data_IF_532549669487
#
_entry.id   IF_532549669487
#
_cell.length_a   1.000
_cell.length_b   1.000
_cell.length_c   1.000
_cell.angle_alpha   90.00
_cell.angle_beta   90.00
_cell.angle_gamma   90.00
#
_symmetry.space_group_name_H-M   'P 1'
#
loop_
_entity.id
_entity.type
_entity.pdbx_description
1 polymer ?
#
# COMPACT_ATOMS: atom_id res chain seq x y z
N UNK A 1 3.78 5.63 -3.70
CA UNK A 1 4.71 6.67 -3.43
C UNK A 1 5.70 6.66 -1.99
N UNK A 2 7.04 6.36 -1.63
CA UNK A 2 7.18 5.83 -0.57
C UNK A 2 7.59 7.13 0.32
N UNK A 3 7.84 8.07 -0.30
CA UNK A 3 7.75 9.49 0.09
C UNK A 3 7.24 10.92 -0.41
N UNK A 4 5.62 10.46 -0.07
CA UNK A 4 4.81 11.10 -0.70
C UNK A 4 4.50 12.62 -0.10
N UNK A 5 4.92 13.28 0.74
CA UNK A 5 4.99 14.42 1.16
C UNK A 5 3.30 14.93 1.41
N UNK A 6 3.12 15.98 1.15
CA UNK A 6 1.75 16.39 0.85
C UNK A 6 1.16 15.79 -0.38
N UNK A 7 1.46 14.96 -0.43
CA UNK A 7 -0.08 13.97 -1.71
C UNK A 7 0.29 14.84 -3.07
N UNK A 8 1.17 15.43 -3.56
CA UNK A 8 0.86 16.14 -5.27
C UNK A 8 1.23 15.22 -5.75
N UNK A 9 2.38 14.62 -5.62
CA UNK A 9 2.14 12.99 -6.40
C UNK A 9 1.15 12.22 -6.93
N UNK A 10 0.87 12.02 -5.80
CA UNK A 10 -1.02 11.12 -5.93
C UNK A 10 -1.90 11.61 -6.04
N UNK A 11 -1.88 13.02 -6.20
CA UNK A 11 -2.82 14.07 -6.47
C UNK A 11 -2.98 13.81 -8.62
N UNK A 12 -1.92 13.67 -8.62
CA UNK A 12 -1.38 14.00 -10.16
C UNK A 12 -1.83 12.49 -10.49
N UNK A 13 -1.14 11.81 -9.64
CA UNK A 13 -1.88 10.07 -10.19
C UNK A 13 -3.60 9.55 -10.15
N UNK A 14 -4.27 10.11 -9.37
CA UNK A 14 -5.79 10.95 -8.76
C UNK A 14 -6.05 10.50 -10.23
N UNK A 15 -5.62 12.20 -10.81
CA UNK A 15 -6.04 12.49 -12.39
C UNK A 15 -5.92 11.14 -13.51
N UNK A 16 -4.60 10.51 -13.57
CA UNK A 16 -4.44 9.76 -14.48
C UNK A 16 -5.55 8.73 -14.49
N UNK A 17 -5.54 8.10 -13.18
CA UNK A 17 -6.53 6.95 -12.90
C UNK A 17 -7.58 7.24 -13.24
N UNK A 18 -8.05 8.43 -13.23
CA UNK A 18 -9.80 8.94 -13.60
C UNK A 18 -9.99 8.80 -14.88
N UNK A 19 -8.68 8.86 -16.45
CA UNK A 19 -8.85 9.01 -17.17
C UNK A 19 -8.89 7.59 -17.93
N UNK A 20 -7.72 6.53 -17.04
CA UNK A 20 -7.67 5.23 -17.30
C UNK A 20 -8.67 4.73 -17.18
N UNK A 21 -9.48 5.10 -16.19
CA UNK A 21 -10.98 3.83 -15.68
C UNK A 21 -11.81 4.40 -17.05
N UNK A 22 -11.65 5.46 -16.98
CA UNK A 22 -12.75 5.82 -18.09
C UNK A 22 -12.80 5.16 -19.82
N UNK A 23 -11.24 5.31 -20.18
CA UNK A 23 -10.46 4.68 -21.30
C UNK A 23 -10.72 2.72 -21.09
N UNK A 24 -10.51 2.18 -20.07
CA UNK A 24 -10.74 0.66 -20.08
C UNK A 24 -12.47 0.67 -19.76
N UNK A 25 -13.31 1.58 -19.27
CA UNK A 25 -14.60 1.47 -19.91
C UNK A 25 -15.06 1.18 -21.09
N UNK A 26 -14.43 2.12 -22.32
CA UNK A 26 -14.87 2.66 -23.30
C UNK A 26 -14.51 1.61 -24.01
N UNK A 27 -13.59 0.79 -24.09
CA UNK A 27 -12.29 -0.37 -24.71
C UNK A 27 -13.32 -0.83 -24.78
N UNK A 28 -13.87 -1.67 -23.39
CA UNK A 28 -14.81 -3.33 -22.88
C UNK A 28 -13.61 -3.55 -22.57
N UNK A 29 -12.04 -3.59 -22.52
CA UNK A 29 -11.02 -4.56 -22.74
C UNK A 29 -10.40 -4.04 -21.55
N UNK A 30 -10.47 -3.93 -20.78
CA UNK A 30 -9.46 -3.69 -19.48
C UNK A 30 -8.69 -4.92 -18.13
N UNK A 31 -7.93 -4.83 -17.82
CA UNK A 31 -7.86 -6.08 -16.97
C UNK A 31 -8.95 -6.20 -15.97
N UNK A 32 -8.81 -7.31 -15.86
CA UNK A 32 -9.38 -8.01 -14.52
C UNK A 32 -8.98 -7.97 -13.37
N UNK A 33 -10.30 -7.58 -12.31
CA UNK A 33 -9.76 -6.79 -11.01
C UNK A 33 -9.26 -8.48 -10.35
N UNK A 34 -8.24 -8.27 -9.61
CA UNK A 34 -7.87 -9.20 -8.93
C UNK A 34 -8.80 -9.92 -7.86
N UNK A 35 -9.44 -9.35 -7.45
CA UNK A 35 -10.56 -10.21 -6.47
C UNK A 35 -11.92 -10.49 -6.78
N UNK A 36 -12.60 -9.85 -7.84
CA UNK A 36 -13.74 -10.50 -8.78
C UNK A 36 -13.53 -11.22 -9.67
N UNK A 37 -12.00 -11.06 -10.74
CA UNK A 37 -11.93 -11.97 -11.81
C UNK A 37 -12.44 -11.40 -13.32
N UNK A 38 -13.28 -10.45 -13.30
CA UNK A 38 -13.87 -9.83 -13.88
C UNK A 38 -13.61 -8.34 -14.57
N UNK A 39 -14.02 -7.59 -15.50
CA UNK A 39 -13.73 -6.92 -16.34
C UNK A 39 -14.14 -5.64 -15.50
N UNK A 40 -14.33 -4.14 -15.55
CA UNK A 40 -15.14 -3.46 -15.18
C UNK A 40 -16.38 -3.62 -16.04
N UNK A 41 -16.25 -3.69 -17.07
CA UNK A 41 -17.56 -4.38 -18.12
C UNK A 41 -18.42 -4.79 -17.70
N UNK A 42 -17.98 -6.17 -16.55
CA UNK A 42 -18.59 -6.61 -15.54
C UNK A 42 -19.20 -6.28 -14.23
N UNK A 43 -18.24 -5.68 -13.59
CA UNK A 43 -18.18 -5.87 -12.45
C UNK A 43 -19.19 -4.42 -12.66
N UNK A 44 -19.62 -3.72 -13.67
CA UNK A 44 -20.86 -2.25 -13.29
C UNK A 44 -21.57 -2.53 -14.33
N UNK A 45 -23.21 -2.15 -13.95
CA UNK A 45 -24.16 -2.25 -14.84
C UNK A 45 -23.74 -1.36 -15.74
N UNK A 46 -23.22 -0.23 -15.28
CA UNK A 46 -23.41 1.05 -15.97
C UNK A 46 -22.22 2.19 -15.83
N UNK A 47 -22.46 2.97 -16.77
CA UNK A 47 -21.04 4.14 -16.58
C UNK A 47 -21.14 4.66 -15.78
N UNK A 48 -22.64 5.38 -15.11
CA UNK A 48 -23.30 5.97 -13.92
C UNK A 48 -22.63 5.57 -13.07
N UNK A 49 -22.90 4.09 -13.01
CA UNK A 49 -22.55 3.20 -11.45
C UNK A 49 -20.62 3.54 -11.28
N UNK A 50 -20.20 3.45 -12.04
CA UNK A 50 -18.61 2.83 -12.08
C UNK A 50 -18.39 4.70 -11.76
N UNK A 51 -18.96 5.93 -12.34
CA UNK A 51 -18.51 7.22 -11.60
C UNK A 51 -18.42 7.03 -10.78
N UNK A 52 -19.65 6.79 -9.78
CA UNK A 52 -20.16 6.87 -8.39
C UNK A 52 -19.23 5.90 -7.46
N UNK A 53 -18.72 4.83 -8.33
CA UNK A 53 -17.94 4.23 -7.48
C UNK A 53 -16.27 4.40 -7.93
N UNK A 54 -15.81 5.01 -8.96
CA UNK A 54 -14.65 5.65 -8.69
C UNK A 54 -13.86 6.10 -8.51
N UNK A 55 -14.07 7.24 -7.74
CA UNK A 55 -13.14 7.81 -6.86
C UNK A 55 -12.81 7.48 -5.37
N UNK A 56 -13.41 6.50 -5.07
CA UNK A 56 -13.71 5.38 -4.04
C UNK A 56 -12.49 4.28 -4.22
N UNK A 57 -12.63 3.92 -5.78
CA UNK A 57 -11.94 2.68 -5.75
C UNK A 57 -9.88 3.13 -5.96
N UNK A 58 -9.73 4.40 -6.78
CA UNK A 58 -8.93 4.76 -6.99
C UNK A 58 -8.09 5.40 -5.59
N UNK A 59 -8.84 5.92 -4.52
CA UNK A 59 -8.17 5.54 -3.22
C UNK A 59 -8.48 4.33 -2.12
N UNK A 60 -8.53 3.24 -2.66
CA UNK A 60 -8.74 2.29 -1.51
C UNK A 60 -7.61 1.48 -2.40
N UNK A 61 -7.79 1.17 -3.71
CA UNK A 61 -6.87 0.63 -4.40
C UNK A 61 -5.59 0.66 -5.19
N UNK A 62 -5.72 1.83 -5.81
CA UNK A 62 -4.73 2.59 -6.37
C UNK A 62 -3.28 3.21 -5.98
N UNK A 63 -3.91 4.28 -5.12
CA UNK A 63 -2.93 5.22 -4.27
C UNK A 63 -2.72 4.60 -3.17
N UNK A 64 -1.16 4.65 -2.73
CA UNK A 64 -0.61 3.84 -1.59
C UNK A 64 0.29 5.48 -1.40
N UNK A 65 0.75 6.02 -0.24
CA UNK A 65 1.45 6.81 0.19
C UNK A 65 1.78 6.50 1.81
N UNK A 66 3.46 6.55 1.56
CA UNK A 66 4.33 6.70 2.90
C UNK A 66 4.88 8.04 3.14
N UNK A 67 4.97 8.30 4.37
CA UNK A 67 5.05 9.24 4.97
C UNK A 67 5.60 9.42 6.39
N UNK A 68 7.00 10.28 6.05
CA UNK A 68 7.73 10.40 7.92
C UNK A 68 6.55 11.33 8.66
N UNK A 69 6.41 12.46 8.11
CA UNK A 69 5.75 13.56 8.54
C UNK A 69 4.56 13.05 8.68
N UNK A 70 4.28 13.13 10.23
CA UNK A 70 2.69 12.84 10.21
C UNK A 70 1.73 13.86 9.93
N UNK A 71 2.02 15.15 10.12
CA UNK A 71 1.65 16.55 9.22
C UNK A 71 1.85 16.20 7.90
N UNK A 72 2.38 15.85 6.97
CA UNK A 72 2.51 15.99 5.47
C UNK A 72 1.78 14.57 5.32
N UNK A 73 1.47 13.58 6.12
CA UNK A 73 0.87 12.69 5.63
C UNK A 73 -0.72 12.79 5.81
N UNK A 74 -1.25 13.75 6.85
CA UNK A 74 -2.61 14.21 7.33
C UNK A 74 -2.89 15.17 6.12
N UNK A 75 -1.94 15.49 5.66
CA UNK A 75 -2.41 17.02 4.38
C UNK A 75 -2.39 15.82 3.09
N UNK A 76 -1.95 15.15 3.06
CA UNK A 76 -1.70 14.27 1.82
C UNK A 76 -3.01 13.23 1.76
N UNK A 77 -3.81 13.03 2.70
CA UNK A 77 -4.68 12.45 3.17
C UNK A 77 -6.01 13.24 3.13
N UNK A 78 -6.26 14.08 3.46
CA UNK A 78 -7.06 15.24 3.59
C UNK A 78 -7.47 15.83 1.98
N UNK A 79 -6.16 16.21 1.08
CA UNK A 79 -5.74 16.87 -0.14
C UNK A 79 -6.67 15.30 -0.99
N UNK A 80 -6.65 13.97 -0.76
CA UNK A 80 -6.85 13.05 -1.58
C UNK A 80 -8.08 13.04 -1.33
N UNK A 81 -8.82 12.98 0.12
CA UNK A 81 -10.16 13.00 -0.05
C UNK A 81 -11.23 14.37 -0.19
N UNK A 82 -10.06 15.37 -0.76
CA UNK A 82 -10.94 16.42 -0.39
C UNK A 82 -11.17 16.40 -2.79
N UNK A 83 -9.86 15.85 -3.57
CA UNK A 83 -10.11 15.46 -4.77
C UNK A 83 -11.40 14.05 -4.60
N UNK A 84 -11.18 13.52 -4.68
CA UNK A 84 -12.33 12.71 -4.30
C UNK A 84 -13.50 13.54 -4.18
N UNK A 85 -13.92 14.23 -3.39
CA UNK A 85 -14.83 15.00 -3.26
C UNK A 85 -15.24 15.92 -4.52
N UNK A 86 -14.03 16.43 -5.12
CA UNK A 86 -13.98 17.43 -6.53
C UNK A 86 -14.42 16.30 -7.82
N UNK A 87 -14.07 15.34 -7.85
CA UNK A 87 -14.47 14.18 -8.93
C UNK A 87 -16.18 13.76 -8.30
N UNK A 88 -16.52 13.60 -7.90
CA UNK A 88 -17.85 13.37 -7.30
C UNK A 88 -19.01 14.78 -8.29
N UNK A 89 -18.15 16.27 -7.64
CA UNK A 89 -19.03 17.05 -8.02
C UNK A 89 -18.97 17.27 -9.70
N UNK A 90 -17.81 16.75 -9.97
CA UNK A 90 -17.65 16.98 -11.74
C UNK A 90 -18.21 15.93 -12.62
N UNK A 91 -18.88 14.97 -11.69
CA UNK A 91 -19.57 13.80 -12.15
C UNK A 91 -21.38 14.18 -11.51
N UNK A 92 -21.46 15.28 -11.71
CA UNK A 92 -22.79 15.44 -10.84
C UNK A 92 -23.34 14.76 -9.79
N UNK A 93 -22.75 13.84 -8.98
CA UNK A 93 -23.45 13.20 -8.11
C UNK A 93 -23.63 13.50 -6.66
N UNK A 94 -24.81 13.77 -6.40
CA UNK A 94 -25.47 14.76 -5.50
C UNK A 94 -24.60 13.66 -3.65
N UNK A 95 -24.58 14.49 -2.76
CA UNK A 95 -23.59 14.45 -1.80
C UNK A 95 -24.12 13.45 -0.74
N UNK A 96 -25.56 13.30 -1.05
CA UNK A 96 -25.66 12.32 -0.29
C UNK A 96 -26.47 10.68 -0.85
N UNK A 97 -25.84 10.92 -1.75
CA UNK A 97 -25.66 9.53 -3.16
C UNK A 97 -24.14 8.97 -3.43
N UNK A 98 -23.11 9.94 -2.06
CA UNK A 98 -21.75 9.49 -2.81
C UNK A 98 -21.43 8.08 -1.39
N UNK A 99 -20.68 7.13 -2.42
CA UNK A 99 -20.36 6.11 -1.61
C UNK A 99 -19.13 6.61 -0.13
N UNK A 100 -19.37 6.59 0.83
CA UNK A 100 -18.23 7.03 2.03
C UNK A 100 -17.18 6.52 1.48
N UNK A 101 -16.09 7.60 2.05
CA UNK A 101 -14.47 7.48 1.94
C UNK A 101 -13.96 7.05 2.95
N UNK A 102 -13.55 6.19 3.56
CA UNK A 102 -13.46 6.16 5.46
C UNK A 102 -11.78 6.09 5.47
N UNK A 103 -10.96 5.96 4.26
CA UNK A 103 -9.60 6.25 4.99
C UNK A 103 -8.98 6.38 3.08
N UNK A 104 -8.03 6.95 3.29
CA UNK A 104 -6.75 6.36 2.21
C UNK A 104 -5.89 5.69 2.66
N UNK A 105 -4.80 5.61 1.82
CA UNK A 105 -3.84 4.16 1.71
C UNK A 105 -2.26 5.07 1.86
N UNK A 106 -2.59 5.99 3.03
CA UNK A 106 -1.59 7.24 3.48
C UNK A 106 -1.26 6.54 4.74
N UNK A 107 0.09 5.88 4.43
CA UNK A 107 0.43 6.03 6.38
C UNK A 107 2.12 6.67 6.68
N UNK A 108 1.60 6.83 8.29
CA UNK A 108 3.25 7.73 8.23
C UNK A 108 3.93 6.40 8.75
N UNK A 109 5.14 6.17 8.47
CA UNK A 109 5.96 5.66 8.55
C UNK A 109 6.95 5.83 9.69
N UNK A 110 7.38 5.05 11.16
CA UNK A 110 8.38 4.78 11.69
C UNK A 110 9.86 4.83 10.76
N UNK A 111 10.73 5.83 11.54
CA UNK A 111 11.74 5.72 11.80
C UNK A 111 12.64 4.65 11.39
N UNK A 112 13.25 3.57 11.19
CA UNK A 112 14.19 2.30 11.47
C UNK A 112 14.78 3.08 12.46
N UNK A 113 14.87 1.65 13.78
CA UNK A 113 15.23 1.77 14.86
C UNK A 113 16.99 2.38 14.63
N UNK A 114 17.17 3.53 15.61
CA UNK A 114 18.81 3.81 15.40
C UNK A 114 19.62 3.51 16.41
N UNK A 115 19.40 2.27 16.95
CA UNK A 115 20.28 1.93 18.02
C UNK A 115 20.29 0.47 17.67
N UNK A 116 20.68 -0.30 18.15
CA UNK A 116 20.88 -2.06 17.69
C UNK A 116 19.99 -2.73 18.71
N UNK A 117 20.06 -2.03 19.84
CA UNK A 117 19.36 -2.61 20.71
C UNK A 117 17.87 -2.74 20.14
N UNK A 118 17.40 -1.50 20.01
CA UNK A 118 15.89 -1.32 19.64
C UNK A 118 15.87 -2.46 18.31
N UNK A 119 16.51 -2.66 17.12
CA UNK A 119 16.52 -3.71 16.02
C UNK A 119 16.52 -5.10 16.75
N UNK A 120 17.62 -5.58 17.94
CA UNK A 120 17.14 -6.88 18.33
C UNK A 120 15.96 -7.14 18.87
N UNK A 121 15.17 -6.18 19.78
CA UNK A 121 14.22 -6.30 20.38
C UNK A 121 12.92 -6.52 19.29
N UNK A 122 12.87 -5.71 18.53
CA UNK A 122 11.64 -5.71 16.96
C UNK A 122 11.95 -7.18 16.62
N UNK A 123 13.10 -7.43 16.26
CA UNK A 123 13.26 -9.04 15.85
C UNK A 123 12.93 -10.00 16.49
N UNK A 124 13.04 -9.87 17.63
CA UNK A 124 12.65 -10.70 18.45
C UNK A 124 11.18 -11.09 18.76
N UNK A 125 10.58 -9.46 18.95
CA UNK A 125 9.27 -9.64 18.81
C UNK A 125 8.07 -9.96 17.66
N UNK A 126 9.15 -10.10 16.35
CA UNK A 126 8.85 -10.13 15.51
C UNK A 126 8.71 -11.87 14.98
N UNK A 127 9.53 -12.90 15.90
CA UNK A 127 10.21 -14.31 16.11
C UNK A 127 9.27 -14.79 16.82
N UNK A 128 8.69 -14.12 18.11
CA UNK A 128 8.13 -14.74 19.18
C UNK A 128 6.43 -14.56 18.82
N UNK A 129 6.18 -13.28 18.58
CA UNK A 129 4.31 -13.05 18.67
C UNK A 129 3.51 -12.74 17.26
N UNK A 130 4.17 -11.93 16.53
CA UNK A 130 3.55 -11.37 15.63
C UNK A 130 2.98 -12.27 14.44
N UNK A 131 4.55 -13.01 13.82
CA UNK A 131 4.06 -14.21 12.53
C UNK A 131 3.59 -15.47 12.97
N UNK A 132 3.32 -15.60 14.25
CA UNK A 132 2.28 -17.09 14.42
C UNK A 132 0.37 -16.52 14.65
N UNK A 133 0.43 -15.19 14.73
CA UNK A 133 -0.99 -14.60 14.73
C UNK A 133 -1.06 -14.46 13.32
N UNK A 134 -0.26 -13.86 12.38
CA UNK A 134 -0.72 -13.52 11.15
C UNK A 134 -0.60 -14.50 10.47
N UNK A 135 0.61 -15.95 10.75
CA UNK A 135 0.20 -17.47 10.24
C UNK A 135 -1.55 -18.19 10.57
N UNK A 136 -2.05 -17.68 11.68
CA UNK A 136 -2.88 -18.05 12.32
C UNK A 136 -4.15 -17.46 11.29
N UNK A 137 -4.00 -16.71 10.72
CA UNK A 137 -5.78 -15.53 9.69
C UNK A 137 -5.36 -16.11 8.46
N UNK A 138 -3.85 -16.75 7.72
CA UNK A 138 -3.98 -16.44 5.86
C UNK A 138 -4.15 -18.06 6.11
N UNK A 139 -3.72 -19.30 6.98
CA UNK A 139 -3.15 -20.38 6.12
C UNK A 139 -4.45 -21.73 6.99
N UNK A 140 -4.88 -22.75 6.79
CA UNK A 140 -5.58 -24.11 6.99
C UNK A 140 -4.86 -24.96 6.71
N UNK A 141 -3.29 -25.19 7.37
CA UNK A 141 -2.75 -26.06 7.01
C UNK A 141 -2.09 -26.68 8.38
N UNK A 142 -1.78 -28.45 8.39
CA UNK A 142 -1.66 -28.70 10.00
C UNK A 142 -0.54 -28.40 10.88
N UNK A 143 -0.49 -28.62 12.11
CA UNK A 143 0.04 -27.44 13.00
C UNK A 143 1.65 -27.78 12.80
N UNK A 144 2.22 -29.22 12.65
CA UNK A 144 3.15 -29.83 12.50
C UNK A 144 3.89 -28.48 11.63
N UNK A 145 3.31 -28.42 9.95
CA UNK A 145 4.08 -27.77 8.99
C UNK A 145 3.45 -26.44 9.22
N UNK A 146 2.90 -25.81 10.35
CA UNK A 146 3.06 -24.65 9.91
C UNK A 146 3.91 -23.64 10.86
N UNK A 147 4.04 -24.45 12.64
CA UNK A 147 5.09 -24.18 13.16
C UNK A 147 6.63 -24.14 12.48
N UNK A 148 6.75 -25.00 11.57
CA UNK A 148 8.22 -25.19 10.40
C UNK A 148 7.93 -24.28 9.68
N UNK A 149 7.08 -23.90 8.62
CA UNK A 149 7.01 -23.13 7.99
C UNK A 149 7.08 -21.20 8.54
N UNK A 150 6.29 -20.93 9.48
CA UNK A 150 6.56 -19.84 9.98
C UNK A 150 7.78 -19.69 10.78
N UNK A 151 8.60 -20.53 11.35
CA UNK A 151 10.19 -20.23 11.76
C UNK A 151 10.65 -20.32 10.69
N UNK A 152 10.96 -20.87 9.71
CA UNK A 152 11.56 -20.29 8.28
C UNK A 152 10.91 -19.16 7.75
N UNK A 153 9.90 -18.95 8.10
CA UNK A 153 9.66 -17.34 7.41
C UNK A 153 9.99 -16.44 8.10
N UNK A 154 10.11 -16.08 9.32
CA UNK A 154 10.23 -15.33 10.60
C UNK A 154 11.95 -15.17 10.37
N UNK A 155 12.89 -16.30 10.57
CA UNK A 155 13.69 -16.27 10.05
C UNK A 155 14.65 -15.62 8.73
N UNK A 156 13.98 -16.05 7.74
CA UNK A 156 13.98 -15.26 6.44
C UNK A 156 13.68 -13.58 6.41
N UNK A 157 12.21 -12.82 7.50
CA UNK A 157 12.11 -12.25 7.31
C UNK A 157 12.59 -10.68 8.59
N UNK A 158 13.15 -11.63 9.35
CA UNK A 158 14.88 -10.92 10.19
C UNK A 158 15.87 -11.01 9.59
N UNK A 159 16.56 -11.57 8.72
CA UNK A 159 17.32 -11.60 7.96
C UNK A 159 17.45 -10.29 6.81
N UNK A 160 16.26 -10.17 6.63
CA UNK A 160 15.93 -9.34 5.51
C UNK A 160 15.30 -7.61 6.25
N UNK A 161 15.21 -7.48 7.72
CA UNK A 161 14.96 -6.59 8.19
C UNK A 161 16.50 -6.10 8.65
N UNK A 162 16.97 -7.24 8.96
CA UNK A 162 18.92 -6.80 9.54
C UNK A 162 19.36 -6.40 8.25
N UNK A 163 19.57 -6.92 7.27
CA UNK A 163 20.40 -6.57 6.22
C UNK A 163 19.49 -4.96 5.37
N UNK A 164 18.38 -4.63 5.61
CA UNK A 164 17.80 -3.59 5.04
C UNK A 164 18.37 -2.25 6.31
N UNK A 165 18.49 -2.29 7.57
CA UNK A 165 18.62 -2.31 8.55
C UNK A 165 20.55 -1.68 8.26
N UNK A 166 21.46 -2.20 8.18
CA UNK A 166 22.57 -2.08 8.04
C UNK A 166 22.64 -1.37 6.67
N UNK A 167 22.02 -1.68 5.61
CA UNK A 167 22.37 -0.60 4.54
C UNK A 167 21.18 0.80 5.16
N UNK A 168 20.77 1.58 5.20
CA UNK A 168 20.08 2.39 6.15
C UNK A 168 20.92 2.89 7.02
N UNK A 169 21.97 2.64 7.97
CA UNK A 169 22.40 3.05 8.70
C UNK A 169 23.65 4.08 7.70
N UNK A 170 23.72 3.49 6.71
CA UNK A 170 24.53 4.43 5.71
C UNK A 170 23.88 5.35 4.84
N UNK A 171 22.63 5.52 4.91
CA UNK A 171 21.55 6.24 4.44
C UNK A 171 21.71 7.76 4.38
N UNK A 172 22.13 8.17 5.82
CA UNK A 172 22.49 9.87 5.92
C UNK A 172 23.94 10.05 4.66
N UNK A 173 24.86 9.24 4.74
CA UNK A 173 25.90 9.84 4.22
C UNK A 173 25.67 9.58 2.45
N UNK A 174 25.50 8.38 2.42
CA UNK A 174 25.19 7.80 0.49
C UNK A 174 23.92 8.12 -0.03
N UNK A 175 23.07 8.12 0.59
CA UNK A 175 21.74 8.98 0.09
C UNK A 175 21.37 7.97 -1.50
N UNK A 176 21.20 8.34 -2.21
CA UNK A 176 20.72 7.32 -3.12
C UNK A 176 21.70 6.76 -4.50
N UNK A 177 22.64 6.91 -3.72
CA UNK A 177 23.94 5.49 -4.26
C UNK A 177 23.45 3.98 -3.26
N UNK A 178 22.80 4.10 -2.27
CA UNK A 178 22.32 2.70 -1.33
C UNK A 178 21.53 2.36 -3.15
N UNK A 179 21.87 1.01 -3.37
CA UNK A 179 21.02 0.35 -4.12
C UNK A 179 20.67 -1.03 -3.21
N UNK A 180 19.50 -0.36 -2.42
CA UNK A 180 18.35 -1.28 -1.60
C UNK A 180 18.09 -2.44 -2.49
N UNK A 181 17.38 -2.12 -3.70
CA UNK A 181 16.13 -3.22 -4.57
C UNK A 181 17.51 -4.49 -5.10
N UNK A 182 18.79 -3.71 -5.53
CA UNK A 182 19.69 -5.21 -5.63
C UNK A 182 19.85 -6.07 -4.49
N UNK A 183 19.95 -5.45 -3.24
CA UNK A 183 20.58 -6.51 -2.47
C UNK A 183 19.14 -7.21 -1.49
N UNK A 184 17.92 -6.73 -1.16
CA UNK A 184 16.36 -6.71 -1.44
C UNK A 184 16.20 -8.12 -2.26
N UNK A 185 16.62 -8.06 -3.69
CA UNK A 185 16.11 -9.20 -4.61
C UNK A 185 17.25 -10.28 -4.13
N UNK A 186 18.93 -10.06 -3.89
CA UNK A 186 19.16 -11.11 -3.35
C UNK A 186 19.18 -12.05 -1.82
N UNK A 187 18.39 -11.27 -1.32
CA UNK A 187 17.78 -11.53 0.25
C UNK A 187 16.51 -12.42 0.15
N UNK A 188 15.64 -11.71 -1.24
CA UNK A 188 14.84 -12.72 -1.04
C UNK A 188 14.93 -14.58 -2.60
N UNK A 189 15.76 -14.18 -2.81
CA UNK A 189 16.46 -15.56 -3.44
C UNK A 189 17.07 -16.75 -3.10
N UNK A 190 17.42 -16.34 -1.33
CA UNK A 190 18.44 -16.69 -0.45
C UNK A 190 17.00 -17.97 0.10
#
# INVERSE_FOLDING_TARGET
DPACGSGHFLLYAFELLLTIYREAWESGTGPECEQTGHTLAEDFASWEELQAAMPGLILRHNLHGIEIDARAAQIASLALWMRAQRAYNEFGIARAERPPITRTNVVVAEPMPGERDMLDEFLRELREDRLEELMRQVVEVPEDTRLRATKAMADSLCGLVEAVWEKMELAGEAGSLLKIEDELSEAIER
#
